data_IF_187720025567
#
_entry.id   IF_187720025567
#
_cell.length_a   1.000
_cell.length_b   1.000
_cell.length_c   1.000
_cell.angle_alpha   90.00
_cell.angle_beta   90.00
_cell.angle_gamma   90.00
#
_symmetry.space_group_name_H-M   'P 1'
#
loop_
_entity.id
_entity.type
_entity.pdbx_description
1 polymer ?
#
# COMPACT_ATOMS: atom_id res chain seq x y z
N UNK A 1 16.90 -4.82 -3.25
CA UNK A 1 16.00 -5.48 -1.90
C UNK A 1 15.17 -4.79 -1.47
N UNK A 2 14.07 -4.98 -1.31
CA UNK A 2 12.91 -3.91 -0.74
C UNK A 2 13.31 -4.13 0.85
N UNK A 3 13.55 -3.06 1.65
CA UNK A 3 13.60 -2.55 2.67
C UNK A 3 12.13 -2.38 3.84
N UNK A 4 11.20 -2.14 3.12
CA UNK A 4 10.12 -1.82 3.69
C UNK A 4 9.26 -2.68 3.72
N UNK A 5 9.02 -3.64 2.68
CA UNK A 5 8.44 -4.65 3.20
C UNK A 5 9.12 -6.40 2.89
N UNK A 6 9.43 -6.94 4.12
CA UNK A 6 9.65 -8.23 4.22
C UNK A 6 8.95 -8.91 2.65
N UNK A 7 10.23 -10.20 2.10
CA UNK A 7 9.88 -10.85 0.49
C UNK A 7 8.73 -11.82 1.04
N UNK A 8 8.57 -12.47 2.07
CA UNK A 8 7.67 -13.21 3.08
C UNK A 8 6.22 -12.76 3.23
N UNK A 9 6.22 -11.53 3.13
CA UNK A 9 4.85 -10.66 3.19
C UNK A 9 4.23 -10.39 1.30
N UNK A 10 5.43 -9.77 0.72
CA UNK A 10 5.09 -9.73 -0.58
C UNK A 10 4.60 -10.78 -1.76
N UNK A 11 5.23 -12.42 -1.20
CA UNK A 11 4.60 -13.80 -1.74
C UNK A 11 3.36 -14.09 -1.27
N UNK A 12 2.82 -13.05 -0.08
CA UNK A 12 1.54 -13.85 -0.04
C UNK A 12 0.45 -12.49 -0.91
N UNK A 13 1.10 -11.70 -1.19
CA UNK A 13 0.27 -10.45 -1.87
C UNK A 13 -0.78 -11.05 -3.27
N UNK A 14 -1.74 -10.91 -3.82
CA UNK A 14 -1.76 -11.64 -5.19
C UNK A 14 -1.42 -10.30 -5.73
N UNK A 15 -0.80 -11.57 -6.69
CA UNK A 15 -0.39 -10.65 -8.43
C UNK A 15 -1.21 -9.25 -8.74
N UNK A 16 -0.74 -9.04 -9.68
CA UNK A 16 -1.42 -7.75 -10.80
C UNK A 16 -2.67 -8.49 -11.25
N UNK A 17 -3.66 -7.92 -10.93
CA UNK A 17 -5.22 -8.19 -12.00
C UNK A 17 -5.78 -9.33 -11.50
N UNK A 18 -4.83 -10.32 -10.15
CA UNK A 18 -5.73 -11.35 -9.59
C UNK A 18 -6.90 -11.12 -8.82
N UNK A 19 -7.44 -9.65 -8.54
CA UNK A 19 -8.67 -9.52 -7.54
C UNK A 19 -9.28 -8.77 -8.37
N UNK A 20 -9.06 -8.94 -10.01
CA UNK A 20 -9.90 -7.71 -11.01
C UNK A 20 -11.53 -8.47 -10.60
N UNK A 21 -12.03 -7.23 -10.44
CA UNK A 21 -13.86 -7.39 -10.40
C UNK A 21 -14.43 -8.03 -8.98
N UNK A 22 -13.48 -7.64 -7.54
CA UNK A 22 -14.18 -7.88 -6.98
C UNK A 22 -14.04 -6.49 -6.43
N UNK A 23 -15.27 -6.28 -5.90
CA UNK A 23 -15.96 -4.96 -5.63
C UNK A 23 -14.96 -4.48 -4.05
N UNK A 24 -14.99 -5.46 -3.06
CA UNK A 24 -14.07 -5.00 -1.82
C UNK A 24 -12.81 -6.07 -1.95
N UNK A 25 -11.65 -5.98 -2.41
CA UNK A 25 -10.64 -6.55 -2.17
C UNK A 25 -10.02 -6.26 -0.50
N UNK A 26 -9.13 -6.93 -0.53
CA UNK A 26 -8.19 -7.01 0.68
C UNK A 26 -7.21 -6.04 0.67
N UNK A 27 -6.61 -5.09 0.84
CA UNK A 27 -5.75 -4.84 1.56
C UNK A 27 -5.28 -5.32 2.69
N UNK A 28 -3.42 -5.69 2.02
CA UNK A 28 -2.69 -6.78 2.48
C UNK A 28 -1.40 -5.83 3.56
N UNK A 29 -1.44 -4.90 3.03
CA UNK A 29 0.14 -3.86 3.80
C UNK A 29 -0.53 -2.32 3.70
N UNK A 30 -0.32 -1.76 4.97
CA UNK A 30 -0.28 -0.25 4.94
C UNK A 30 0.92 -0.08 4.87
N UNK A 31 1.38 1.46 4.42
CA UNK A 31 2.28 1.80 4.27
C UNK A 31 1.87 3.06 4.48
N UNK A 32 2.32 4.24 5.28
CA UNK A 32 2.46 6.01 5.81
C UNK A 32 3.93 6.60 5.66
N UNK A 33 3.65 7.87 5.65
CA UNK A 33 4.43 8.75 6.18
C UNK A 33 3.88 9.21 7.37
N UNK A 34 5.03 9.36 8.49
CA UNK A 34 5.12 9.84 10.01
C UNK A 34 4.53 11.67 9.73
N UNK A 35 5.10 12.32 8.97
CA UNK A 35 4.95 13.78 8.81
C UNK A 35 3.48 14.08 7.88
N UNK A 36 3.05 13.29 7.57
CA UNK A 36 1.57 13.35 6.59
C UNK A 36 0.83 12.65 6.82
N UNK A 37 -0.35 13.03 6.35
CA UNK A 37 -1.68 12.23 6.24
C UNK A 37 -1.69 11.09 5.10
N UNK A 38 -0.46 11.01 4.42
CA UNK A 38 -0.70 10.02 3.11
C UNK A 38 -0.58 8.71 3.72
N UNK A 39 -0.99 7.64 3.32
CA UNK A 39 -1.45 6.74 3.41
C UNK A 39 -1.17 5.85 2.12
N UNK A 40 -1.04 4.54 2.10
CA UNK A 40 -0.80 3.81 0.92
C UNK A 40 -1.10 2.27 0.98
N UNK A 41 -2.33 1.40 0.69
CA UNK A 41 -2.56 0.31 0.85
C UNK A 41 -2.55 -0.48 -0.04
N UNK A 42 -1.33 -1.53 0.45
CA UNK A 42 -1.72 -2.50 -1.14
C UNK A 42 -2.44 -3.56 -0.98
N UNK A 43 -3.07 -3.71 -2.33
CA UNK A 43 -3.90 -4.91 -2.61
C UNK A 43 -3.44 -5.85 -3.75
N UNK A 44 -2.70 -5.22 -4.85
CA UNK A 44 -2.09 -6.56 -5.45
C UNK A 44 -0.47 -5.71 -5.58
N UNK A 45 0.52 -6.61 -5.77
CA UNK A 45 1.86 -6.24 -5.98
C UNK A 45 2.38 -7.42 -7.17
N UNK A 46 3.02 -6.64 -7.97
CA UNK A 46 3.52 -7.55 -9.38
C UNK A 46 4.96 -8.41 -9.02
N UNK A 47 4.68 -9.51 -9.59
CA UNK A 47 5.39 -10.35 -9.14
C UNK A 47 6.56 -10.83 -10.63
N UNK A 48 6.03 -10.32 -11.60
CA UNK A 48 6.89 -9.77 -12.80
C UNK A 48 8.20 -8.98 -12.21
N UNK A 49 7.81 -7.70 -12.02
CA UNK A 49 8.69 -6.57 -11.96
C UNK A 49 9.01 -6.23 -10.58
N UNK A 50 8.37 -7.19 -9.47
CA UNK A 50 8.92 -6.87 -8.24
C UNK A 50 8.91 -5.80 -7.63
N UNK A 51 8.29 -4.59 -8.36
CA UNK A 51 8.09 -3.11 -7.83
C UNK A 51 6.43 -2.36 -7.91
N UNK A 52 5.50 -2.84 -9.32
CA UNK A 52 4.11 -2.21 -9.47
C UNK A 52 3.59 -2.55 -8.17
N UNK A 53 2.80 -1.97 -6.79
CA UNK A 53 1.72 -1.83 -6.54
C UNK A 53 0.43 -1.64 -7.21
N UNK A 54 -0.97 -2.33 -7.34
CA UNK A 54 -2.00 -1.78 -7.13
C UNK A 54 -2.72 -1.73 -5.74
N UNK A 55 -3.65 -0.22 -5.48
CA UNK A 55 -3.68 -0.35 -4.25
C UNK A 55 -4.46 1.17 -3.88
N UNK A 56 -5.11 1.01 -2.92
CA UNK A 56 -5.84 2.69 -2.29
C UNK A 56 -4.32 3.55 -1.64
N UNK A 57 -4.78 4.47 -2.34
CA UNK A 57 -4.06 5.90 -2.48
C UNK A 57 -4.82 6.59 -1.53
N UNK A 58 -4.31 7.25 0.02
CA UNK A 58 -5.26 7.71 0.59
C UNK A 58 -3.99 9.12 1.07
N UNK A 59 -4.69 10.12 0.49
CA UNK A 59 -3.95 11.61 0.31
C UNK A 59 -4.91 12.28 0.18
N UNK A 60 -4.21 13.89 -0.69
CA UNK A 60 -4.83 15.12 -0.63
C UNK A 60 -6.61 14.25 -1.65
N UNK A 61 -6.33 13.51 -2.66
CA UNK A 61 -7.45 13.04 -2.86
C UNK A 61 -7.05 11.73 -2.79
N UNK A 62 -8.84 10.38 -2.63
CA UNK A 62 -8.18 9.18 -2.16
C UNK A 62 -8.92 8.40 -3.48
N UNK A 63 -7.78 7.42 -3.85
CA UNK A 63 -7.74 6.87 -5.43
C UNK A 63 -7.78 5.78 -4.92
N UNK A 64 -8.10 4.51 -6.19
CA UNK A 64 -7.54 3.30 -6.25
C UNK A 64 -6.72 3.61 -7.33
N UNK A 65 -5.40 2.88 -7.19
CA UNK A 65 -4.36 3.31 -8.56
C UNK A 65 -3.09 2.59 -8.47
N UNK A 66 -1.67 2.71 -9.78
CA UNK A 66 -0.76 1.53 -10.00
C UNK A 66 -0.02 2.93 -8.62
N UNK A 67 0.98 1.96 -8.42
CA UNK A 67 2.53 3.32 -7.54
C UNK A 67 3.58 2.16 -7.90
N UNK A 68 4.81 2.90 -7.58
CA UNK A 68 6.20 2.06 -7.56
C UNK A 68 6.52 2.13 -5.82
N UNK A 69 6.40 0.71 -5.51
CA UNK A 69 7.28 0.94 -4.28
C UNK A 69 8.76 0.72 -4.06
N UNK A 70 9.51 0.98 -4.92
CA UNK A 70 10.81 1.33 -5.01
C UNK A 70 10.58 2.95 -5.72
N UNK A 71 9.89 3.63 -5.92
CA UNK A 71 9.60 5.31 -5.44
C UNK A 71 8.87 5.40 -3.93
N UNK A 72 8.31 5.14 -3.55
CA UNK A 72 8.42 5.40 -2.34
C UNK A 72 9.16 4.83 -1.18
N UNK A 73 10.13 3.79 -1.73
CA UNK A 73 11.56 3.58 -0.82
C UNK A 73 12.46 4.99 -1.02
N UNK A 74 12.49 5.04 -2.58
CA UNK A 74 13.21 6.12 -2.59
C UNK A 74 13.45 7.98 -2.27
N UNK A 75 11.79 7.62 -2.00
CA UNK A 75 11.45 9.00 -1.00
C UNK A 75 12.02 9.30 0.26
N UNK A 76 11.95 8.26 1.12
CA UNK A 76 12.97 8.25 2.15
C UNK A 76 14.22 8.64 2.03
N UNK A 77 15.13 8.54 1.10
CA UNK A 77 16.28 8.72 1.11
C UNK A 77 16.22 10.52 1.17
N UNK A 78 15.59 10.98 0.25
CA UNK A 78 15.59 12.61 -0.45
C UNK A 78 14.51 13.01 0.74
N UNK A 79 13.68 13.17 1.70
CA UNK A 79 13.25 13.66 3.09
C UNK A 79 13.42 13.00 4.09
N UNK A 80 13.95 14.03 4.86
CA UNK A 80 14.23 12.86 6.58
C UNK A 80 13.40 12.37 7.13
N UNK A 81 12.13 12.35 6.95
CA UNK A 81 10.83 11.42 7.22
C UNK A 81 10.52 10.81 6.11
N UNK A 82 10.40 9.28 5.32
CA UNK A 82 10.31 8.55 4.44
C UNK A 82 8.99 7.67 5.26
N UNK A 83 8.49 7.18 4.02
CA UNK A 83 7.69 6.08 4.05
C UNK A 83 7.82 5.12 4.87
N UNK A 84 6.84 4.67 5.84
CA UNK A 84 7.04 3.27 6.64
C UNK A 84 5.72 2.38 6.52
N UNK A 85 6.40 1.44 6.75
CA UNK A 85 5.42 0.15 6.61
C UNK A 85 4.67 -0.14 8.23
N UNK A 86 3.35 -0.03 8.56
CA UNK A 86 2.59 -0.31 9.49
C UNK A 86 2.66 -1.97 10.14
N UNK A 87 2.76 -1.95 11.04
CA UNK A 87 2.95 -3.31 11.22
C UNK A 87 2.03 -3.61 12.60
N UNK A 88 1.71 -2.97 12.90
CA UNK A 88 0.17 -3.21 13.67
C UNK A 88 -1.06 -3.45 12.35
N UNK A 89 -0.79 -3.00 11.69
CA UNK A 89 -2.35 -3.12 10.26
C UNK A 89 -2.36 -4.78 10.41
N UNK A 90 -3.74 -5.16 9.63
CA UNK A 90 -4.51 -6.63 9.93
C UNK A 90 -4.80 -6.56 8.52
N UNK A 91 -4.45 -7.54 7.80
CA UNK A 91 -5.19 -7.39 6.09
C UNK A 91 -6.43 -7.36 6.34
N UNK A 92 -7.33 -6.18 5.72
CA UNK A 92 -8.79 -5.22 6.01
C UNK A 92 -9.36 -5.25 4.63
N UNK A 93 -10.19 -5.01 4.49
CA UNK A 93 -11.06 -5.02 3.35
C UNK A 93 -11.55 -3.77 3.27
N UNK A 94 -11.04 -3.50 1.43
CA UNK A 94 -11.45 -2.43 1.27
C UNK A 94 -12.22 -1.09 2.22
N UNK A 95 -13.82 -2.14 1.95
CA UNK A 95 -14.57 -0.85 2.75
C UNK A 95 -14.40 -0.39 4.01
N UNK A 96 -13.72 -1.20 4.99
CA UNK A 96 -13.71 -1.27 5.91
C UNK A 96 -12.22 0.39 6.10
N UNK A 97 -11.09 0.04 5.23
CA UNK A 97 -10.49 1.17 5.24
C UNK A 97 -11.02 2.61 4.88
N UNK A 98 -11.42 2.70 3.93
CA UNK A 98 -12.77 3.95 3.48
C UNK A 98 -13.14 3.98 4.58
N UNK A 99 -13.84 4.04 5.55
CA UNK A 99 -14.78 3.79 6.45
C UNK A 99 -13.61 4.29 8.03
N UNK A 100 -12.29 3.87 7.80
CA UNK A 100 -11.60 4.25 8.87
C UNK A 100 -11.06 6.31 8.26
N UNK A 101 -11.12 6.47 6.87
CA UNK A 101 -10.83 7.61 6.85
C UNK A 101 -12.01 8.73 7.54
N UNK A 102 -13.43 8.31 7.48
CA UNK A 102 -13.97 8.92 7.54
C UNK A 102 -14.78 8.53 8.96
N UNK A 103 -13.57 9.28 9.56
CA UNK A 103 -14.10 10.01 11.18
C UNK A 103 -15.05 11.01 11.04
N UNK A 104 -16.63 10.55 10.89
CA UNK A 104 -17.64 11.72 11.34
C UNK A 104 -17.37 11.59 12.86
#
# INVERSE_FOLDING_TARGET
MNKLIPQTILNNIPDLYATAGELNPKCHVKLFTPNSDWNWYIIEFSKENSDTCYGYVDGAEAELGYFSLRELEELFETFALGVERDICFKPTRLSKVKKMRTKE
#
